data_IF_585174921288
#
_entry.id   IF_585174921288
#
_cell.length_a   1.000
_cell.length_b   1.000
_cell.length_c   1.000
_cell.angle_alpha   90.00
_cell.angle_beta   90.00
_cell.angle_gamma   90.00
#
_symmetry.space_group_name_H-M   'P 1'
#
loop_
_entity.id
_entity.type
_entity.pdbx_description
1 polymer ?
#
# COMPACT_ATOMS: atom_id res chain seq x y z
N UNK A 1 16.30 -31.29 6.52
CA UNK A 1 16.17 -30.19 7.79
C UNK A 1 15.55 -29.20 7.45
N UNK A 2 14.34 -28.89 7.18
CA UNK A 2 14.01 -27.24 7.13
C UNK A 2 13.50 -26.41 8.53
N UNK A 3 14.55 -25.32 8.52
CA UNK A 3 14.14 -24.62 9.67
C UNK A 3 12.72 -23.86 9.40
N UNK A 4 11.95 -24.01 10.42
CA UNK A 4 10.31 -23.07 10.40
C UNK A 4 11.10 -22.01 11.41
N UNK A 5 11.17 -21.15 10.78
CA UNK A 5 10.98 -20.04 11.48
C UNK A 5 9.69 -19.50 12.12
N UNK A 6 9.30 -19.38 13.33
CA UNK A 6 8.18 -18.96 14.16
C UNK A 6 7.81 -17.60 14.41
N UNK A 7 7.33 -16.68 13.88
CA UNK A 7 7.45 -15.12 13.97
C UNK A 7 6.18 -15.02 14.85
N UNK A 8 6.42 -14.60 16.21
CA UNK A 8 5.43 -14.37 17.10
C UNK A 8 5.42 -12.76 16.99
N UNK A 9 4.78 -12.30 16.90
CA UNK A 9 4.33 -10.66 17.59
C UNK A 9 4.04 -10.31 18.73
N UNK A 10 4.97 -9.03 19.18
CA UNK A 10 4.87 -8.14 20.68
C UNK A 10 3.48 -8.33 21.45
N UNK A 11 2.57 -8.69 20.57
CA UNK A 11 1.14 -8.20 21.70
C UNK A 11 0.83 -10.64 22.17
N UNK A 12 1.24 -11.30 20.96
CA UNK A 12 1.25 -12.73 21.94
C UNK A 12 2.10 -12.88 22.76
N UNK A 13 3.51 -12.52 22.71
CA UNK A 13 4.58 -12.33 23.72
C UNK A 13 4.03 -11.99 25.37
N UNK A 14 3.72 -10.68 25.04
CA UNK A 14 3.11 -10.10 26.31
C UNK A 14 1.65 -10.73 27.44
N UNK A 15 0.75 -11.40 26.24
CA UNK A 15 -0.26 -12.32 26.49
C UNK A 15 -0.05 -13.72 27.41
N UNK A 16 1.24 -14.18 26.52
CA UNK A 16 1.93 -15.44 27.00
C UNK A 16 2.81 -15.45 28.28
N UNK A 17 3.50 -14.55 28.53
CA UNK A 17 3.81 -13.73 29.55
C UNK A 17 3.08 -13.47 31.14
N UNK A 18 1.89 -12.91 30.72
CA UNK A 18 0.88 -12.87 31.59
C UNK A 18 -0.02 -13.47 31.93
N UNK A 19 -0.50 -14.74 31.40
CA UNK A 19 -1.14 -15.41 31.47
C UNK A 19 -1.10 -16.44 32.38
N UNK A 20 -0.92 -16.51 33.99
CA UNK A 20 -1.04 -17.78 34.65
C UNK A 20 -1.29 -19.48 34.34
N UNK A 21 -1.66 -19.57 33.38
CA UNK A 21 -2.94 -20.62 33.13
C UNK A 21 -1.40 -21.45 32.68
N UNK A 22 -0.58 -20.58 31.42
CA UNK A 22 0.72 -21.35 30.60
C UNK A 22 2.11 -21.28 31.58
N UNK A 23 1.68 -20.42 32.53
CA UNK A 23 3.10 -20.56 33.01
C UNK A 23 3.71 -22.19 33.32
N UNK A 24 4.89 -22.53 33.00
CA UNK A 24 5.37 -24.06 33.52
C UNK A 24 5.21 -25.42 32.24
N UNK A 25 4.30 -24.83 31.07
CA UNK A 25 3.80 -25.43 30.41
C UNK A 25 5.23 -25.87 29.23
N UNK A 26 5.27 -26.82 28.71
CA UNK A 26 6.32 -27.04 26.86
C UNK A 26 4.95 -25.74 26.21
N UNK A 27 5.91 -24.83 25.70
CA UNK A 27 5.17 -24.15 24.51
C UNK A 27 5.09 -25.11 23.15
N UNK A 28 4.12 -26.47 22.99
CA UNK A 28 3.95 -26.67 21.57
C UNK A 28 3.39 -26.01 20.98
N UNK A 29 3.43 -26.61 19.68
CA UNK A 29 2.05 -25.73 18.30
C UNK A 29 1.02 -25.41 18.35
N UNK A 30 0.55 -26.63 19.25
CA UNK A 30 -0.75 -26.61 19.99
C UNK A 30 -1.35 -25.67 20.48
N UNK A 31 -0.43 -25.01 21.47
CA UNK A 31 -0.40 -24.33 22.67
C UNK A 31 -0.48 -22.75 22.07
N UNK A 32 0.56 -22.65 21.08
CA UNK A 32 0.68 -21.54 20.32
C UNK A 32 -0.92 -21.45 19.31
N UNK A 33 -1.58 -22.49 18.66
CA UNK A 33 -2.53 -22.09 17.90
C UNK A 33 -3.78 -21.81 18.84
N UNK A 34 -3.76 -22.77 20.20
CA UNK A 34 -4.88 -22.27 20.63
C UNK A 34 -5.02 -21.28 21.70
N UNK A 35 -3.43 -20.88 22.04
CA UNK A 35 -3.54 -19.26 22.38
C UNK A 35 -4.28 -18.22 20.97
N UNK A 36 -3.79 -18.53 20.14
CA UNK A 36 -3.92 -17.54 18.95
C UNK A 36 -5.47 -17.70 18.88
N UNK A 37 -6.31 -18.85 18.65
CA UNK A 37 -7.45 -18.83 18.39
C UNK A 37 -8.39 -17.75 19.71
N UNK A 38 -7.85 -18.18 21.03
CA UNK A 38 -8.63 -17.32 21.98
C UNK A 38 -8.02 -15.55 22.08
N UNK A 39 -7.19 -15.17 21.62
CA UNK A 39 -6.88 -13.73 21.47
C UNK A 39 -7.42 -13.07 19.92
N UNK A 40 -7.38 -14.16 19.11
CA UNK A 40 -7.99 -13.87 17.63
C UNK A 40 -9.10 -13.67 17.69
N UNK A 41 -10.14 -14.55 18.28
CA UNK A 41 -11.79 -14.69 18.95
C UNK A 41 -11.94 -15.58 17.39
N UNK A 42 -13.17 -15.83 17.23
CA UNK A 42 -13.62 -16.29 16.24
C UNK A 42 -13.51 -15.57 14.81
N UNK A 43 -12.56 -14.75 14.47
CA UNK A 43 -12.06 -14.20 13.28
C UNK A 43 -11.31 -14.99 12.95
N UNK A 44 -10.24 -16.04 13.76
CA UNK A 44 -9.47 -17.22 13.11
C UNK A 44 -10.08 -18.18 12.32
N UNK A 45 -11.39 -17.99 11.51
CA UNK A 45 -11.43 -18.95 10.62
C UNK A 45 -10.63 -18.31 9.07
N UNK A 46 -9.25 -19.06 9.45
CA UNK A 46 -8.86 -19.89 7.91
C UNK A 46 -8.33 -18.50 7.26
N UNK A 47 -7.95 -17.25 8.12
CA UNK A 47 -7.15 -16.72 6.42
C UNK A 47 -6.17 -17.48 5.67
N UNK A 48 -6.59 -17.49 4.29
CA UNK A 48 -5.74 -18.65 3.19
C UNK A 48 -4.09 -18.19 3.42
N UNK A 49 -3.51 -17.14 3.70
CA UNK A 49 -2.54 -16.91 4.11
C UNK A 49 -1.10 -17.73 4.47
N UNK A 50 -2.12 -19.25 5.62
CA UNK A 50 -1.28 -20.09 6.22
C UNK A 50 -1.62 -21.26 5.62
N UNK A 51 -1.82 -21.81 4.74
CA UNK A 51 -1.65 -22.99 4.36
C UNK A 51 -0.69 -23.50 4.14
N UNK A 52 -0.36 -24.29 5.40
CA UNK A 52 0.54 -25.06 4.81
C UNK A 52 0.49 -26.47 4.47
N UNK A 53 0.85 -26.42 3.30
CA UNK A 53 0.46 -27.72 2.30
C UNK A 53 1.14 -29.27 2.92
N UNK A 54 -0.26 -29.37 3.56
CA UNK A 54 -0.22 -31.08 3.97
C UNK A 54 -0.46 -32.04 2.77
N UNK A 55 0.84 -32.00 2.06
CA UNK A 55 1.20 -33.53 1.77
C UNK A 55 0.60 -34.79 2.36
N UNK A 56 0.38 -36.06 2.00
CA UNK A 56 -0.62 -36.65 2.53
C UNK A 56 -0.24 -38.16 3.85
N UNK A 57 -0.52 -38.25 4.85
CA UNK A 57 -0.06 -38.93 5.80
C UNK A 57 0.90 -39.53 6.29
N UNK A 58 1.80 -39.14 6.82
CA UNK A 58 3.21 -39.39 7.23
C UNK A 58 3.15 -39.19 8.36
N UNK A 59 3.18 -40.74 9.51
CA UNK A 59 3.27 -41.04 10.81
C UNK A 59 3.70 -39.76 11.74
N UNK A 60 2.69 -40.22 12.85
CA UNK A 60 2.45 -39.00 13.71
C UNK A 60 3.75 -39.71 14.72
N UNK A 61 4.99 -38.82 14.23
CA UNK A 61 5.96 -38.29 15.31
C UNK A 61 5.54 -37.36 16.40
N UNK A 62 5.82 -38.44 17.31
CA UNK A 62 5.68 -37.84 18.68
C UNK A 62 6.63 -36.19 18.93
N UNK A 63 6.39 -34.97 18.73
CA UNK A 63 7.03 -33.77 18.45
C UNK A 63 7.76 -33.92 19.97
N UNK A 64 9.00 -33.80 20.03
CA UNK A 64 10.15 -33.78 21.63
C UNK A 64 9.63 -32.74 22.01
N UNK A 65 9.72 -32.39 23.51
CA UNK A 65 9.84 -31.08 24.45
C UNK A 65 10.77 -30.12 23.81
N UNK A 66 11.05 -28.93 23.73
CA UNK A 66 11.77 -28.15 23.58
C UNK A 66 12.85 -28.52 24.24
N UNK A 67 14.08 -28.37 23.59
CA UNK A 67 15.72 -28.79 24.46
C UNK A 67 15.67 -27.52 25.44
N UNK A 68 16.48 -27.91 26.39
CA UNK A 68 17.08 -27.14 27.41
C UNK A 68 17.50 -25.38 26.90
N UNK A 69 18.59 -25.34 25.58
CA UNK A 69 19.46 -24.57 24.70
C UNK A 69 18.00 -23.78 23.95
N UNK A 70 16.95 -24.64 23.54
CA UNK A 70 16.25 -24.12 22.60
C UNK A 70 15.15 -22.79 23.81
N UNK A 71 15.01 -22.95 24.83
CA UNK A 71 14.35 -23.11 26.08
C UNK A 71 14.91 -21.44 26.26
N UNK A 72 16.46 -21.76 26.38
CA UNK A 72 17.62 -19.98 26.41
C UNK A 72 17.51 -19.34 25.79
N UNK A 73 17.83 -19.96 24.92
CA UNK A 73 17.63 -19.00 23.30
C UNK A 73 15.80 -18.24 23.37
N UNK A 74 15.03 -18.55 23.66
CA UNK A 74 13.53 -18.19 23.91
C UNK A 74 13.52 -17.02 24.65
N UNK A 75 14.22 -17.30 26.09
CA UNK A 75 14.60 -16.58 27.41
C UNK A 75 15.09 -15.22 27.01
N UNK A 76 16.46 -15.62 26.28
CA UNK A 76 16.89 -14.46 26.06
C UNK A 76 16.34 -13.62 24.97
N UNK A 77 15.84 -13.93 23.61
CA UNK A 77 14.74 -13.16 22.79
C UNK A 77 13.90 -12.75 23.60
N UNK A 78 13.59 -13.34 24.40
CA UNK A 78 12.36 -12.45 25.42
C UNK A 78 12.81 -11.24 26.24
N UNK A 79 13.69 -11.70 26.82
CA UNK A 79 15.01 -10.41 27.54
C UNK A 79 14.77 -9.45 26.54
N UNK A 80 15.74 -9.35 25.50
CA UNK A 80 16.18 -8.54 24.51
C UNK A 80 15.08 -7.96 24.12
N UNK A 81 13.74 -8.00 24.03
CA UNK A 81 12.68 -7.60 23.65
C UNK A 81 11.79 -7.10 24.85
N UNK A 82 12.36 -7.24 26.59
CA UNK A 82 12.27 -6.42 27.44
C UNK A 82 13.37 -4.93 27.82
N UNK A 83 14.16 -5.27 27.19
CA UNK A 83 14.98 -3.91 26.73
C UNK A 83 13.83 -2.65 26.93
N UNK A 84 13.83 -1.89 27.56
CA UNK A 84 13.06 -0.86 27.48
C UNK A 84 13.66 0.07 26.14
N UNK A 85 12.74 0.29 25.23
CA UNK A 85 12.55 1.45 24.05
C UNK A 85 12.62 2.56 25.38
N UNK A 86 13.41 3.31 25.27
CA UNK A 86 13.59 4.56 25.82
C UNK A 86 11.93 5.15 25.48
N UNK A 87 11.54 5.56 26.74
CA UNK A 87 10.20 6.12 26.81
C UNK A 87 10.35 7.50 26.42
N UNK A 88 11.28 8.33 25.33
CA UNK A 88 11.15 9.70 24.85
C UNK A 88 11.28 9.64 23.41
N UNK A 89 10.09 8.70 23.08
CA UNK A 89 9.21 8.95 21.61
C UNK A 89 8.54 9.77 21.63
N UNK A 90 8.15 10.90 21.09
CA UNK A 90 7.09 12.23 21.15
C UNK A 90 6.12 11.21 20.90
N UNK A 91 4.98 11.64 22.14
CA UNK A 91 4.14 10.81 22.28
C UNK A 91 2.98 11.74 20.59
N UNK A 92 3.21 10.48 19.67
CA UNK A 92 2.59 10.59 18.45
C UNK A 92 1.27 11.18 19.03
N UNK A 93 0.73 12.46 19.21
CA UNK A 93 -0.99 12.82 18.99
C UNK A 93 -1.99 12.05 18.17
N UNK A 94 -2.10 10.70 18.08
CA UNK A 94 -3.10 9.98 18.07
C UNK A 94 -4.02 10.51 17.20
N UNK A 95 -4.09 10.56 16.31
CA UNK A 95 -5.44 11.49 15.57
C UNK A 95 -6.93 10.42 15.78
N UNK A 96 -7.84 10.70 16.41
CA UNK A 96 -9.07 9.71 16.35
C UNK A 96 -9.20 9.42 15.36
N UNK A 97 -9.42 9.93 13.85
CA UNK A 97 -9.58 9.86 12.91
C UNK A 97 -8.99 8.77 11.77
N UNK A 98 -8.09 8.35 12.59
CA UNK A 98 -7.01 7.16 11.83
C UNK A 98 -6.99 6.32 12.89
N UNK A 99 -7.30 5.96 14.30
CA UNK A 99 -7.03 5.24 15.34
C UNK A 99 -7.55 3.70 15.16
N UNK A 100 -7.64 3.18 14.34
CA UNK A 100 -8.40 2.25 14.11
C UNK A 100 -6.61 1.69 13.06
N UNK A 101 -6.01 2.14 12.84
CA UNK A 101 -4.68 1.62 11.95
C UNK A 101 -3.58 2.41 12.10
N UNK A 102 -3.66 3.61 13.19
CA UNK A 102 -2.34 4.15 13.62
C UNK A 102 -1.21 3.35 14.48
N UNK A 103 -1.64 1.87 15.00
CA UNK A 103 -0.98 1.29 15.67
C UNK A 103 -0.32 0.39 14.65
N UNK A 104 -0.89 0.82 13.16
CA UNK A 104 0.03 -0.30 12.29
C UNK A 104 1.52 -0.13 12.17
N UNK A 105 2.62 -0.62 12.69
CA UNK A 105 3.86 -0.05 12.07
C UNK A 105 4.30 1.03 10.93
N UNK A 106 3.77 0.91 9.59
CA UNK A 106 3.87 1.18 8.48
C UNK A 106 3.19 2.82 8.75
N UNK A 107 2.50 2.79 9.55
CA UNK A 107 2.07 4.56 9.56
C UNK A 107 2.38 5.23 10.06
N UNK A 108 3.36 5.46 10.86
CA UNK A 108 4.47 6.59 10.91
C UNK A 108 5.57 6.66 9.74
N UNK A 109 5.46 5.58 9.10
CA UNK A 109 6.21 6.10 8.01
C UNK A 109 5.57 6.70 6.87
N UNK A 110 4.38 6.15 6.45
CA UNK A 110 3.82 6.70 5.28
C UNK A 110 3.38 8.15 5.85
N UNK A 111 3.29 8.55 7.53
CA UNK A 111 3.40 10.25 7.64
C UNK A 111 4.53 11.13 7.54
N UNK A 112 5.75 10.72 7.08
CA UNK A 112 6.88 11.17 6.54
C UNK A 112 7.05 11.27 5.59
N UNK A 113 5.62 10.37 4.50
CA UNK A 113 6.20 10.79 2.93
C UNK A 113 5.22 11.95 2.14
N UNK A 114 6.30 12.36 1.28
CA UNK A 114 5.79 13.52 0.61
C UNK A 114 5.38 13.02 -1.21
N UNK A 115 4.11 12.66 -1.39
CA UNK A 115 3.58 12.41 -2.43
C UNK A 115 2.99 13.04 -3.80
N UNK A 116 3.56 13.17 -4.88
CA UNK A 116 2.98 13.92 -5.86
C UNK A 116 1.84 13.14 -6.57
N UNK A 117 0.56 13.77 -6.71
CA UNK A 117 -0.69 12.82 -7.46
C UNK A 117 -0.99 13.37 -9.16
N UNK A 118 -0.58 13.19 -10.07
CA UNK A 118 -0.88 13.78 -11.16
C UNK A 118 -2.27 13.24 -11.79
N UNK A 119 -3.44 14.08 -12.43
CA UNK A 119 -4.36 14.08 -13.10
C UNK A 119 -5.85 13.09 -12.20
N UNK A 120 -6.62 13.63 -11.43
CA UNK A 120 -7.65 13.55 -10.46
C UNK A 120 -8.56 13.25 -11.00
N UNK A 121 -8.66 12.71 -12.04
CA UNK A 121 -9.91 12.16 -13.01
C UNK A 121 -10.65 10.94 -12.32
N UNK A 122 -10.72 9.82 -13.09
CA UNK A 122 -11.13 8.46 -12.72
C UNK A 122 -10.69 8.00 -11.49
N UNK A 123 -9.41 7.43 -11.91
CA UNK A 123 -8.75 6.76 -10.80
C UNK A 123 -8.28 7.87 -9.68
N UNK A 124 -7.21 9.02 -10.09
CA UNK A 124 -6.97 9.88 -9.11
C UNK A 124 -7.93 10.55 -8.06
N UNK A 125 -9.54 10.80 -8.49
CA UNK A 125 -9.77 11.11 -7.83
C UNK A 125 -10.10 10.18 -6.19
N UNK A 126 -10.63 9.13 -6.28
CA UNK A 126 -10.18 8.02 -5.29
C UNK A 126 -8.98 7.65 -4.84
N UNK A 127 -8.08 7.31 -5.96
CA UNK A 127 -6.17 7.62 -5.27
C UNK A 127 -6.32 8.70 -3.93
N UNK A 128 -6.35 10.03 -4.10
CA UNK A 128 -6.35 11.02 -3.42
C UNK A 128 -6.97 11.57 -2.30
N UNK A 129 -8.41 10.77 -2.63
CA UNK A 129 -8.97 10.82 -1.45
C UNK A 129 -8.68 9.86 -0.48
N UNK A 130 -8.48 8.29 -0.44
CA UNK A 130 -8.04 7.65 0.20
C UNK A 130 -6.33 7.53 0.91
N UNK A 131 -5.64 8.46 -0.31
CA UNK A 131 -4.20 8.41 0.39
C UNK A 131 -4.32 9.44 1.65
N UNK A 132 -5.75 10.28 1.10
CA UNK A 132 -5.54 11.75 2.11
C UNK A 132 -5.98 11.07 3.97
N UNK A 133 -6.71 10.06 3.68
CA UNK A 133 -7.68 8.90 5.05
C UNK A 133 -6.50 8.34 5.24
N UNK A 134 -5.14 8.72 4.85
CA UNK A 134 -3.62 7.86 5.14
C UNK A 134 -2.62 8.84 6.02
N UNK A 135 -3.06 10.13 5.84
CA UNK A 135 -2.51 11.36 6.33
C UNK A 135 -1.08 11.25 6.10
N UNK A 136 -0.39 11.27 4.91
CA UNK A 136 1.01 11.30 4.25
C UNK A 136 1.56 12.80 4.98
N UNK A 137 2.43 13.17 4.76
CA UNK A 137 3.46 14.38 5.28
C UNK A 137 2.65 15.82 4.31
N UNK A 138 2.46 15.15 3.03
CA UNK A 138 2.10 16.28 2.17
C UNK A 138 1.77 15.38 1.06
N UNK A 139 0.51 15.47 0.03
CA UNK A 139 -0.01 15.23 -0.97
C UNK A 139 -0.23 16.84 -1.66
N UNK A 140 1.02 16.66 -2.89
CA UNK A 140 0.16 17.43 -4.30
C UNK A 140 -0.43 16.62 -5.34
N UNK A 141 -1.75 17.57 -5.83
CA UNK A 141 -2.42 17.03 -6.16
C UNK A 141 -2.67 18.20 -7.83
N UNK A 142 -1.92 17.29 -8.96
CA UNK A 142 -2.08 18.47 -9.85
C UNK A 142 -2.98 17.95 -11.13
N UNK A 143 -3.90 18.89 -11.89
CA UNK A 143 -5.19 18.50 -12.35
C UNK A 143 -5.63 20.01 -13.14
N UNK A 144 -5.68 20.13 -14.47
CA UNK A 144 -6.25 21.55 -15.15
C UNK A 144 -7.62 21.92 -15.14
N UNK A 145 -8.48 20.79 -14.75
CA UNK A 145 -9.91 20.23 -15.23
C UNK A 145 -10.62 20.93 -14.57
N UNK A 146 -11.87 21.14 -15.00
CA UNK A 146 -13.15 21.59 -13.60
C UNK A 146 -13.96 20.19 -13.78
N UNK A 147 -14.82 20.18 -12.85
CA UNK A 147 -15.88 18.91 -12.64
C UNK A 147 -17.15 19.37 -13.47
N UNK A 148 -17.00 18.11 -14.55
CA UNK A 148 -18.49 18.39 -15.16
C UNK A 148 -19.45 17.27 -14.69
N UNK A 149 -20.92 17.56 -15.57
CA UNK A 149 -21.68 16.76 -14.91
C UNK A 149 -21.70 15.15 -15.13
N UNK A 150 -20.80 15.35 -16.52
CA UNK A 150 -20.60 13.85 -17.12
C UNK A 150 -19.43 12.57 -16.11
N UNK A 151 -18.81 13.66 -15.54
CA UNK A 151 -17.62 13.39 -14.32
C UNK A 151 -18.21 12.10 -12.96
N UNK A 152 -19.31 12.52 -13.01
CA UNK A 152 -20.21 11.98 -11.46
C UNK A 152 -20.18 10.70 -11.81
N UNK A 153 -20.51 9.73 -13.42
CA UNK A 153 -20.87 8.03 -14.02
C UNK A 153 -19.37 7.70 -13.15
N UNK A 154 -18.10 8.10 -13.06
CA UNK A 154 -16.62 7.17 -13.08
C UNK A 154 -15.96 7.85 -11.90
N UNK A 155 -15.90 9.71 -11.52
CA UNK A 155 -14.94 10.17 -10.76
C UNK A 155 -16.11 10.31 -9.30
N UNK A 156 -15.07 10.63 -8.55
CA UNK A 156 -15.01 10.44 -6.90
C UNK A 156 -16.46 11.55 -6.63
N UNK A 157 -16.50 12.99 -7.88
CA UNK A 157 -17.04 13.85 -7.16
C UNK A 157 -18.73 13.62 -7.39
N UNK A 158 -19.38 14.56 -6.78
CA UNK A 158 -20.70 14.74 -6.67
C UNK A 158 -21.37 16.40 -7.30
N UNK A 159 -22.80 16.37 -7.43
CA UNK A 159 -23.68 17.11 -7.94
C UNK A 159 -22.86 18.74 -7.05
N UNK A 160 -22.49 18.92 -6.17
CA UNK A 160 -22.03 19.73 -5.58
C UNK A 160 -20.81 20.82 -5.87
N UNK A 161 -19.86 19.99 -6.39
CA UNK A 161 -18.60 20.56 -7.44
C UNK A 161 -19.19 20.47 -8.70
N UNK A 162 -19.51 20.29 -9.37
CA UNK A 162 -20.09 20.46 -10.37
C UNK A 162 -19.90 22.25 -10.54
N UNK A 163 -18.59 22.65 -12.10
CA UNK A 163 -18.00 23.47 -12.18
C UNK A 163 -17.05 24.20 -11.54
N UNK A 164 -16.31 23.24 -10.43
CA UNK A 164 -15.11 23.59 -9.57
C UNK A 164 -14.27 23.07 -10.17
N UNK A 165 -12.50 23.52 -10.07
CA UNK A 165 -11.27 22.72 -10.38
C UNK A 165 -11.37 21.30 -9.18
N UNK A 166 -11.14 20.38 -9.99
CA UNK A 166 -11.31 18.87 -10.05
C UNK A 166 -10.49 19.36 -8.63
N UNK A 167 -9.00 19.76 -8.64
CA UNK A 167 -7.82 19.94 -7.43
C UNK A 167 -8.25 20.50 -6.34
N UNK A 168 -9.72 21.50 -6.28
CA UNK A 168 -10.07 22.12 -5.43
C UNK A 168 -11.10 21.51 -4.69
N UNK A 169 -11.83 20.73 -5.52
CA UNK A 169 -13.05 19.94 -5.24
C UNK A 169 -12.70 18.92 -4.49
N UNK A 170 -11.41 17.96 -5.11
CA UNK A 170 -11.03 17.24 -4.04
C UNK A 170 -10.14 17.53 -2.73
N UNK A 171 -9.56 18.85 -2.60
CA UNK A 171 -9.18 19.01 -1.57
C UNK A 171 -9.96 19.69 -0.67
N UNK A 172 -11.16 20.04 -1.08
CA UNK A 172 -12.12 20.24 -0.20
C UNK A 172 -13.24 18.76 0.59
N UNK A 173 -13.25 18.31 -0.40
CA UNK A 173 -13.74 16.73 0.26
C UNK A 173 -13.17 15.83 1.51
N UNK A 174 -11.41 16.13 1.31
CA UNK A 174 -10.57 15.16 1.99
C UNK A 174 -10.28 16.69 3.07
N UNK A 175 -10.50 17.58 3.04
CA UNK A 175 -10.64 18.26 4.24
C UNK A 175 -11.97 17.62 5.16
N UNK A 176 -12.85 17.73 4.57
CA UNK A 176 -14.50 17.49 5.50
C UNK A 176 -14.17 16.22 5.69
N UNK A 177 -13.77 15.09 4.77
CA UNK A 177 -13.74 13.54 5.16
C UNK A 177 -12.78 12.62 6.16
N UNK A 178 -11.16 13.39 6.21
CA UNK A 178 -10.19 12.90 6.29
C UNK A 178 -9.58 14.03 7.71
N UNK A 179 -10.29 14.99 7.88
CA UNK A 179 -9.47 16.49 8.52
C UNK A 179 -8.07 16.16 8.17
N UNK A 180 -7.91 16.56 6.89
CA UNK A 180 -6.47 16.24 6.61
C UNK A 180 -6.00 18.02 5.40
N UNK A 181 -5.42 18.69 5.98
CA UNK A 181 -5.05 20.20 5.02
C UNK A 181 -3.32 19.98 4.84
N UNK A 182 -3.31 18.98 4.67
CA UNK A 182 -1.67 18.87 3.80
C UNK A 182 -1.72 18.89 2.31
N UNK A 183 -3.16 18.88 1.90
CA UNK A 183 -3.07 18.87 0.53
C UNK A 183 -3.15 20.56 -0.83
N UNK A 184 -1.96 20.32 -1.31
CA UNK A 184 -1.46 21.12 -1.81
C UNK A 184 -2.23 21.06 -3.56
N UNK A 185 -3.59 21.78 -3.83
CA UNK A 185 -3.92 22.19 -5.39
C UNK A 185 -3.50 22.52 -5.97
N UNK A 186 -2.90 22.07 -6.94
CA UNK A 186 -2.33 22.69 -8.18
C UNK A 186 -3.09 22.69 -9.22
N UNK A 187 -4.25 23.70 -9.52
CA UNK A 187 -5.00 23.39 -10.42
C UNK A 187 -4.27 23.89 -12.16
N UNK A 188 -3.38 23.17 -12.51
CA UNK A 188 -2.38 23.40 -14.01
C UNK A 188 -2.02 21.84 -14.05
N UNK A 189 -1.66 21.53 -15.26
CA UNK A 189 -0.92 20.65 -15.89
C UNK A 189 0.49 20.36 -15.02
N UNK A 190 1.06 18.95 -15.15
CA UNK A 190 2.29 18.65 -14.57
C UNK A 190 3.19 18.69 -15.90
N UNK A 191 4.13 19.71 -15.60
CA UNK A 191 5.28 20.10 -16.70
C UNK A 191 6.25 19.93 -16.64
N UNK A 192 7.54 20.12 -17.41
CA UNK A 192 8.78 20.40 -17.47
C UNK A 192 9.10 21.38 -16.16
N UNK A 193 8.57 22.14 -16.02
CA UNK A 193 8.70 23.31 -14.69
C UNK A 193 8.73 22.91 -13.45
N UNK A 194 7.44 21.55 -13.34
CA UNK A 194 6.68 20.79 -12.02
C UNK A 194 7.76 20.15 -11.37
N UNK A 195 7.52 20.29 -10.14
CA UNK A 195 9.10 19.60 -9.25
C UNK A 195 8.55 18.14 -8.75
N UNK A 196 9.54 16.81 -9.28
CA UNK A 196 9.35 15.56 -8.77
C UNK A 196 9.41 15.43 -7.22
N UNK A 197 9.26 14.16 -7.15
CA UNK A 197 9.34 13.85 -5.48
C UNK A 197 9.29 12.21 -5.32
N UNK A 198 10.05 11.74 -4.31
CA UNK A 198 10.29 10.60 -4.04
C UNK A 198 9.38 9.22 -4.70
N UNK A 199 8.11 9.78 -4.29
CA UNK A 199 6.31 8.92 -4.42
C UNK A 199 5.62 9.52 -5.89
N UNK A 200 5.32 9.24 -6.50
CA UNK A 200 4.59 9.94 -7.65
C UNK A 200 3.61 8.92 -8.49
N UNK A 201 2.39 9.36 -8.36
CA UNK A 201 1.81 8.31 -8.34
C UNK A 201 0.70 8.76 -9.70
N UNK A 202 0.28 8.49 -11.01
CA UNK A 202 -0.04 8.78 -12.28
C UNK A 202 -1.41 7.99 -12.51
N UNK A 203 -2.20 8.94 -12.51
CA UNK A 203 -3.66 8.57 -12.92
C UNK A 203 -4.31 9.56 -14.41
N UNK A 204 -3.52 9.78 -14.81
CA UNK A 204 -3.64 10.38 -16.41
C UNK A 204 -4.13 9.71 -17.60
N UNK A 205 -5.11 10.00 -18.41
CA UNK A 205 -5.36 9.17 -19.19
C UNK A 205 -5.12 9.47 -20.83
N UNK A 206 -3.78 10.01 -21.11
CA UNK A 206 -2.97 10.13 -22.03
C UNK A 206 -1.35 9.84 -21.70
N UNK A 207 -1.13 8.93 -22.44
CA UNK A 207 0.34 8.18 -22.63
C UNK A 207 1.44 9.79 -22.78
N UNK A 208 1.51 11.06 -23.38
CA UNK A 208 2.29 11.85 -23.65
C UNK A 208 2.57 12.48 -22.13
N UNK A 209 1.54 12.99 -21.77
CA UNK A 209 1.56 13.40 -19.99
C UNK A 209 2.54 12.29 -19.04
N UNK A 210 1.45 10.86 -19.28
CA UNK A 210 2.24 9.83 -18.78
C UNK A 210 3.48 9.50 -18.62
N UNK A 211 4.52 9.60 -19.97
CA UNK A 211 6.02 10.02 -20.48
C UNK A 211 6.50 10.72 -19.60
N UNK A 212 6.09 12.47 -19.59
CA UNK A 212 6.37 13.16 -19.19
C UNK A 212 6.82 13.18 -17.61
N UNK A 213 5.94 12.55 -16.53
CA UNK A 213 5.59 12.69 -15.60
C UNK A 213 6.64 11.35 -14.93
N UNK A 214 6.82 10.24 -15.87
CA UNK A 214 7.50 9.03 -15.57
C UNK A 214 8.86 9.79 -15.60
N UNK A 215 9.40 10.47 -16.78
CA UNK A 215 10.89 10.58 -17.48
C UNK A 215 11.30 11.93 -15.96
N UNK A 216 10.27 12.67 -15.87
CA UNK A 216 10.43 13.71 -14.33
C UNK A 216 10.85 12.60 -13.06
N UNK A 217 10.11 11.76 -12.71
CA UNK A 217 10.10 10.74 -11.64
C UNK A 217 11.53 10.05 -11.52
N UNK A 218 11.83 9.70 -13.00
CA UNK A 218 12.93 8.85 -13.04
C UNK A 218 14.13 9.68 -13.05
N UNK A 219 14.31 11.04 -13.49
CA UNK A 219 15.75 11.71 -13.38
C UNK A 219 15.20 11.90 -11.86
N UNK A 220 14.57 12.31 -11.24
CA UNK A 220 14.90 12.44 -9.86
C UNK A 220 15.37 11.40 -8.98
N UNK A 221 14.72 10.22 -9.40
CA UNK A 221 15.54 8.91 -8.77
C UNK A 221 16.96 8.76 -9.15
N UNK A 222 17.46 8.97 -10.51
CA UNK A 222 19.05 8.68 -10.70
C UNK A 222 19.63 9.65 -10.50
N UNK A 223 19.02 10.70 -9.60
CA UNK A 223 19.73 11.97 -9.60
C UNK A 223 20.25 11.88 -8.07
N UNK A 224 19.68 10.58 -7.01
CA UNK A 224 20.11 10.02 -6.00
C UNK A 224 21.29 9.43 -6.10
N UNK A 225 21.60 9.44 -4.93
CA UNK A 225 22.50 8.55 -4.20
C UNK A 225 22.38 6.90 -4.68
N UNK A 226 23.06 5.77 -4.73
CA UNK A 226 22.43 4.33 -5.27
C UNK A 226 21.94 4.12 -4.17
N UNK A 227 22.29 4.04 -3.15
CA UNK A 227 21.43 3.27 -1.49
C UNK A 227 20.63 4.58 -1.35
N UNK A 228 19.68 5.15 -1.82
CA UNK A 228 18.43 6.13 -1.80
C UNK A 228 17.57 5.88 -2.39
N UNK A 229 18.13 5.62 -3.38
CA UNK A 229 16.89 5.27 -4.45
C UNK A 229 16.02 4.28 -4.24
N UNK A 230 16.11 2.97 -3.90
CA UNK A 230 15.02 2.09 -3.10
C UNK A 230 13.91 3.17 -2.19
N UNK A 231 14.32 3.99 -2.07
CA UNK A 231 13.32 5.49 -1.57
C UNK A 231 11.69 5.59 -2.66
N UNK A 232 12.25 5.52 -3.76
CA UNK A 232 11.26 6.06 -4.66
C UNK A 232 10.40 5.12 -5.24
N UNK A 233 9.68 5.37 -5.78
CA UNK A 233 8.12 4.81 -5.75
C UNK A 233 7.57 5.50 -6.72
N UNK A 234 7.32 4.67 -8.37
CA UNK A 234 6.47 5.25 -9.10
C UNK A 234 5.22 4.52 -8.72
N UNK A 235 3.72 4.59 -9.39
CA UNK A 235 2.65 3.37 -9.40
C UNK A 235 1.79 4.92 -10.46
N UNK A 236 1.62 3.81 -11.84
CA UNK A 236 0.79 3.70 -12.59
C UNK A 236 -0.50 3.38 -13.08
N UNK A 237 -1.89 3.94 -13.18
CA UNK A 237 -3.26 3.20 -12.85
C UNK A 237 -3.70 3.38 -14.35
N UNK A 238 -3.97 2.55 -15.17
CA UNK A 238 -4.65 2.49 -16.26
C UNK A 238 -5.86 1.32 -16.13
N UNK A 239 -7.27 2.33 -16.87
CA UNK A 239 -8.30 2.00 -16.62
C UNK A 239 -9.13 2.14 -17.79
N UNK A 240 -10.02 0.85 -18.52
CA UNK A 240 -10.37 1.35 -19.59
C UNK A 240 -11.33 0.34 -19.48
N UNK A 241 -13.14 0.82 -19.54
CA UNK A 241 -14.14 0.05 -19.08
C UNK A 241 -14.23 -0.76 -17.93
N UNK A 242 -13.76 -2.12 -17.43
CA UNK A 242 -14.30 -2.74 -16.34
C UNK A 242 -12.66 -3.45 -16.60
N UNK A 243 -12.26 -2.94 -16.87
CA UNK A 243 -10.15 -3.82 -17.12
C UNK A 243 -9.52 -2.58 -16.27
N UNK A 244 -8.41 -2.80 -15.60
CA UNK A 244 -7.50 -2.30 -15.13
C UNK A 244 -6.07 -3.33 -14.69
N UNK A 245 -5.39 -2.05 -15.28
CA UNK A 245 -3.77 -2.30 -14.85
C UNK A 245 -3.06 -1.24 -14.11
N UNK A 246 -2.10 -1.88 -12.82
CA UNK A 246 -1.56 -0.99 -12.28
C UNK A 246 -0.45 -1.48 -11.91
N UNK A 247 1.10 -0.87 -12.28
CA UNK A 247 2.34 -0.67 -12.68
C UNK A 247 2.83 0.12 -11.76
N UNK A 248 3.75 -0.65 -10.84
CA UNK A 248 4.76 -0.54 -9.59
C UNK A 248 5.93 -0.42 -9.89
N UNK A 249 6.95 0.88 -9.60
CA UNK A 249 8.37 0.45 -9.82
C UNK A 249 8.94 0.83 -8.45
N UNK A 250 9.37 0.37 -7.95
CA UNK A 250 10.53 0.82 -6.87
C UNK A 250 11.66 1.62 -7.87
N UNK A 251 12.45 2.46 -7.43
CA UNK A 251 13.65 2.98 -7.41
C UNK A 251 14.51 2.03 -7.34
N UNK A 252 15.70 1.97 -8.25
CA UNK A 252 16.89 1.15 -7.96
C UNK A 252 16.43 -0.35 -8.92
N UNK A 253 15.54 -0.95 -9.42
CA UNK A 253 14.60 -2.17 -9.46
C UNK A 253 14.68 -1.63 -11.09
N UNK A 254 15.75 -1.22 -12.12
CA UNK A 254 16.37 -1.43 -13.41
C UNK A 254 15.44 -2.17 -14.30
N UNK A 255 15.49 -3.58 -13.78
CA UNK A 255 14.47 -4.45 -14.83
C UNK A 255 13.00 -3.81 -14.85
N UNK A 256 12.87 -3.31 -13.85
CA UNK A 256 11.34 -3.06 -14.02
C UNK A 256 11.21 -1.55 -14.84
N UNK A 257 12.27 -0.59 -14.15
CA UNK A 257 12.26 0.61 -15.38
C UNK A 257 12.26 0.29 -17.13
N UNK A 258 13.16 -0.74 -17.19
CA UNK A 258 13.50 -1.39 -18.65
C UNK A 258 12.30 -1.92 -19.33
N UNK A 259 11.34 -2.54 -18.05
CA UNK A 259 10.12 -3.61 -18.76
C UNK A 259 9.28 -2.62 -19.30
N UNK A 260 8.80 -1.29 -18.29
CA UNK A 260 8.40 -0.08 -17.96
C UNK A 260 8.49 0.44 -19.40
N UNK A 261 9.25 0.79 -19.78
CA UNK A 261 9.52 1.54 -21.32
C UNK A 261 9.58 1.10 -22.61
N UNK A 262 9.60 -0.53 -22.32
CA UNK A 262 10.16 -0.91 -23.58
C UNK A 262 8.66 -1.84 -23.89
N UNK A 263 7.45 -1.97 -22.89
CA UNK A 263 6.30 -2.88 -22.86
C UNK A 263 5.21 -2.55 -22.80
N UNK A 264 5.41 -0.97 -21.92
CA UNK A 264 3.70 -0.44 -21.63
C UNK A 264 4.04 1.38 -21.62
N UNK A 265 5.26 1.69 -22.44
CA UNK A 265 5.17 3.12 -23.02
C UNK A 265 4.77 3.20 -24.73
N UNK A 266 3.88 3.27 -24.99
CA UNK A 266 3.20 3.48 -26.38
C UNK A 266 2.75 5.06 -26.68
N UNK A 267 3.26 5.36 -27.91
CA UNK A 267 2.63 6.58 -28.30
C UNK A 267 0.83 6.23 -28.19
N UNK A 268 0.16 7.80 -28.08
CA UNK A 268 -1.29 8.10 -27.91
C UNK A 268 -1.95 7.46 -29.09
N UNK A 269 -1.19 7.12 -30.44
CA UNK A 269 -1.68 7.12 -31.72
C UNK A 269 -1.45 5.85 -31.73
N UNK A 270 -0.92 4.75 -30.58
CA UNK A 270 -0.84 3.38 -30.82
C UNK A 270 -2.25 2.85 -29.81
N UNK A 271 -2.61 3.79 -29.08
CA UNK A 271 -3.83 3.36 -27.96
C UNK A 271 -5.12 3.43 -28.77
N UNK A 272 -5.56 1.84 -28.53
CA UNK A 272 -6.66 1.34 -29.03
C UNK A 272 -8.05 2.64 -28.43
N UNK A 273 -8.87 2.96 -29.72
CA UNK A 273 -10.02 3.82 -29.89
C UNK A 273 -11.11 2.41 -28.83
N UNK A 274 -11.27 3.38 -26.94
CA UNK A 274 -12.28 2.85 -26.74
C UNK A 274 -13.40 3.58 -26.93
N UNK A 275 -14.45 2.54 -26.84
CA UNK A 275 -15.75 3.19 -27.57
C UNK A 275 -16.06 4.80 -26.62
N UNK A 276 -16.26 5.56 -27.26
CA UNK A 276 -16.37 6.92 -25.91
C UNK A 276 -17.63 6.87 -25.29
N UNK A 277 -18.26 6.09 -25.45
CA UNK A 277 -19.55 5.70 -24.23
C UNK A 277 -19.28 4.70 -23.23
N UNK A 278 -18.17 4.25 -23.20
CA UNK A 278 -17.97 3.05 -21.91
C UNK A 278 -17.10 3.59 -21.82
N UNK A 279 -15.79 4.43 -21.14
CA UNK A 279 -14.64 4.37 -20.67
C UNK A 279 -14.65 3.65 -19.19
N UNK A 280 -14.81 4.09 -18.41
CA UNK A 280 -14.61 3.35 -16.92
C UNK A 280 -16.06 3.41 -16.12
N UNK A 281 -16.15 2.58 -15.44
CA UNK A 281 -17.19 2.27 -14.12
C UNK A 281 -16.73 2.76 -12.71
N UNK A 282 -17.73 3.03 -12.01
CA UNK A 282 -17.08 3.75 -11.35
C UNK A 282 -16.53 2.80 -9.96
N UNK A 283 -16.99 1.57 -10.04
CA UNK A 283 -16.19 0.87 -8.91
C UNK A 283 -15.42 0.11 -9.59
N UNK A 284 -14.86 -0.14 -11.32
CA UNK A 284 -13.64 -0.58 -11.46
C UNK A 284 -12.21 1.02 -11.08
N UNK A 285 -12.80 2.11 -11.02
CA UNK A 285 -12.24 3.30 -10.36
C UNK A 285 -11.95 3.48 -9.32
N UNK A 286 -12.94 3.03 -8.56
CA UNK A 286 -12.77 2.48 -6.76
C UNK A 286 -11.49 1.29 -6.92
N UNK A 287 -12.04 0.26 -7.33
CA UNK A 287 -10.66 -0.66 -6.68
C UNK A 287 -9.34 -0.22 -7.25
N UNK A 288 -9.11 0.02 -8.52
CA UNK A 288 -7.48 0.52 -9.21
C UNK A 288 -7.04 1.18 -7.91
N UNK A 289 -8.15 2.12 -7.33
CA UNK A 289 -7.60 3.30 -6.77
C UNK A 289 -7.21 2.59 -5.34
N UNK A 290 -7.57 1.54 -4.87
CA UNK A 290 -7.04 0.86 -3.76
C UNK A 290 -6.42 0.15 -4.08
N UNK A 291 -6.23 -0.74 -5.00
CA UNK A 291 -4.86 -1.37 -5.61
C UNK A 291 -3.88 -0.36 -5.04
N UNK A 292 -3.78 0.62 -5.83
CA UNK A 292 -2.34 2.05 -5.97
C UNK A 292 -2.19 1.58 -4.85
N UNK A 293 -3.15 2.30 -3.78
CA UNK A 293 -2.99 2.73 -2.47
C UNK A 293 -2.06 1.49 -1.31
N UNK A 294 -2.89 0.37 -1.88
CA UNK A 294 -2.63 -0.81 -1.11
C UNK A 294 -0.68 -1.32 -1.34
N UNK A 295 -0.45 -0.76 -2.45
CA UNK A 295 0.87 -1.23 -2.80
C UNK A 295 1.70 0.08 -2.60
N UNK A 296 1.38 1.59 -2.48
CA UNK A 296 2.05 2.59 -1.59
C UNK A 296 2.14 2.29 -0.01
N UNK A 297 0.90 1.54 0.24
CA UNK A 297 1.16 0.76 1.77
C UNK A 297 1.94 -0.16 2.00
N UNK A 298 2.17 -0.93 1.11
CA UNK A 298 3.09 -2.29 1.44
C UNK A 298 4.38 -1.75 0.70
N UNK A 299 4.88 -0.85 0.01
CA UNK A 299 6.13 -0.38 -0.27
C UNK A 299 6.57 0.54 0.91
N UNK A 300 5.67 1.58 1.99
CA UNK A 300 6.40 1.82 3.44
C UNK A 300 6.05 1.23 4.54
N UNK A 301 5.56 -0.30 4.12
CA UNK A 301 5.91 -0.89 5.45
C UNK A 301 6.90 -1.82 5.20
N UNK A 302 7.69 -2.38 4.03
CA UNK A 302 8.94 -2.84 3.51
C UNK A 302 9.97 -1.75 4.03
N UNK A 303 9.48 -0.67 4.45
CA UNK A 303 10.82 0.06 4.57
C UNK A 303 11.05 0.34 6.55
N UNK A 304 9.78 -0.58 6.84
CA UNK A 304 9.91 -0.67 8.38
C UNK A 304 10.87 -1.89 9.05
N UNK A 305 11.84 -2.34 8.01
CA UNK A 305 12.50 -3.65 8.18
C UNK A 305 11.40 -4.67 8.83
N UNK A 306 10.59 -5.15 7.87
CA UNK A 306 9.79 -6.34 8.42
C UNK A 306 10.51 -7.69 8.12
N UNK A 307 10.30 -8.46 9.43
CA UNK A 307 10.88 -10.12 9.06
C UNK A 307 10.55 -10.70 7.68
N UNK A 308 9.36 -10.02 7.17
CA UNK A 308 8.87 -10.70 5.50
C UNK A 308 8.46 -9.44 4.89
N UNK A 309 8.82 -8.85 3.39
CA UNK A 309 8.72 -8.11 2.83
C UNK A 309 7.20 -8.39 2.23
N UNK A 310 6.29 -7.46 2.14
CA UNK A 310 5.12 -7.51 1.37
C UNK A 310 5.35 -7.61 0.15
N UNK A 311 4.75 -8.14 -0.59
CA UNK A 311 4.59 -8.24 -2.05
C UNK A 311 4.22 -6.74 -3.04
N UNK A 312 5.20 -6.33 -3.95
CA UNK A 312 5.06 -5.13 -4.45
C UNK A 312 5.50 -5.47 -6.62
N UNK A 313 4.67 -6.12 -6.63
CA UNK A 313 4.10 -6.58 -8.11
C UNK A 313 4.55 -5.73 -9.00
N UNK A 314 5.34 -5.96 -10.09
CA UNK A 314 5.21 -4.92 -11.09
C UNK A 314 4.45 -4.93 -11.77
N UNK A 315 3.58 -5.89 -12.09
CA UNK A 315 1.83 -5.67 -12.67
C UNK A 315 0.89 -6.42 -12.20
N UNK A 316 -0.19 -5.51 -11.34
CA UNK A 316 -1.32 -5.75 -11.31
C UNK A 316 -2.79 -5.81 -11.96
N UNK A 317 -3.53 -6.73 -12.46
CA UNK A 317 -4.31 -6.05 -13.94
C UNK A 317 -5.56 -6.98 -12.79
N UNK A 318 -6.54 -6.76 -13.58
CA UNK A 318 -8.27 -7.26 -13.33
C UNK A 318 -9.21 -7.08 -14.10
N UNK A 319 -9.89 -7.92 -14.74
CA UNK A 319 -10.96 -7.79 -15.33
C UNK A 319 -12.34 -8.33 -14.27
N UNK A 320 -13.18 -7.46 -14.74
CA UNK A 320 -14.36 -7.12 -13.75
C UNK A 320 -15.36 -8.67 -14.52
N UNK A 321 -15.12 -8.76 -15.61
CA UNK A 321 -16.19 -10.00 -16.40
C UNK A 321 -15.95 -10.91 -15.26
N UNK A 322 -14.84 -11.28 -15.84
CA UNK A 322 -14.08 -12.92 -15.60
C UNK A 322 -13.66 -12.80 -14.12
N UNK A 323 -13.81 -12.05 -13.56
CA UNK A 323 -13.68 -11.60 -12.16
C UNK A 323 -12.30 -12.07 -11.49
N UNK A 324 -11.02 -12.29 -12.81
CA UNK A 324 -10.03 -12.39 -12.67
C UNK A 324 -9.23 -11.05 -12.36
N UNK A 325 -8.14 -11.89 -11.66
CA UNK A 325 -7.24 -10.78 -10.97
C UNK A 325 -5.57 -11.33 -11.07
N UNK A 326 -4.64 -11.03 -11.67
CA UNK A 326 -3.41 -10.89 -11.91
C UNK A 326 -2.56 -10.40 -11.44
N UNK A 327 -0.93 -10.73 -10.99
CA UNK A 327 0.20 -10.52 -10.47
C UNK A 327 1.14 -10.67 -10.45
N UNK A 328 2.03 -9.92 -11.54
CA UNK A 328 3.49 -10.27 -11.66
C UNK A 328 4.82 -9.25 -11.15
#
# INVERSE_FOLDING_TARGET
MNEETITIGDGLISRLSNNEEYQGQPLTLQVLEDTLREVLGNNYEGSSAYTVATTAPEEEEEESPLTEEEMALLEQVVEEAHQEIPVNSPTLLVDEGTSRFSSAIWYENIQKKVVVLAGVGGIGSYVGFLLARMKPSSLFIYDPDIVETVNMSGQLYGQSNVGVAKVHALASMVKEYANYDSVFAINERFDNDSEAADIMICGFDNMSARKLYYDKWKNHMLNKPEEERGNCLFIDGRLAAEEFQVLCIKGGEYYNLERYENEFMFSDAEADETVCSYKQTTFCANMIASCMVNLFVNFCANQCNPIIDRDLPFLTAYNAETMYFKTE
#
